data_IF_210515237919
#
_entry.id   IF_210515237919
#
_cell.length_a   1.000
_cell.length_b   1.000
_cell.length_c   1.000
_cell.angle_alpha   90.00
_cell.angle_beta   90.00
_cell.angle_gamma   90.00
#
_symmetry.space_group_name_H-M   'P 1'
#
loop_
_entity.id
_entity.type
_entity.pdbx_description
1 polymer ?
#
# COMPACT_ATOMS: atom_id res chain seq x y z
N UNK A 1 -19.83 36.42 -30.04
CA UNK A 1 -19.85 34.96 -30.28
C UNK A 1 -18.35 35.07 -29.79
N UNK A 2 -17.96 34.19 -28.44
CA UNK A 2 -16.37 33.63 -28.43
C UNK A 2 -16.26 32.03 -28.94
N UNK A 3 -15.21 32.04 -29.60
CA UNK A 3 -14.65 31.35 -30.63
C UNK A 3 -14.72 30.03 -29.71
N UNK A 4 -15.33 28.86 -30.00
CA UNK A 4 -15.04 27.27 -29.23
C UNK A 4 -13.58 26.55 -30.11
N UNK A 5 -12.83 27.45 -29.90
CA UNK A 5 -11.66 26.98 -30.75
C UNK A 5 -10.40 27.34 -29.12
N UNK A 6 -10.47 28.16 -28.20
CA UNK A 6 -9.96 28.13 -27.27
C UNK A 6 -10.31 27.61 -25.65
N UNK A 7 -10.66 26.47 -26.06
CA UNK A 7 -10.42 25.40 -24.86
C UNK A 7 -8.94 25.06 -24.48
N UNK A 8 -8.50 25.21 -23.72
CA UNK A 8 -7.34 24.98 -22.80
C UNK A 8 -7.44 23.52 -22.73
N UNK A 9 -6.57 22.24 -23.92
CA UNK A 9 -6.97 21.20 -23.45
C UNK A 9 -6.76 20.55 -22.22
N UNK A 10 -7.40 20.18 -21.01
CA UNK A 10 -6.99 19.76 -19.83
C UNK A 10 -7.51 18.18 -20.70
N UNK A 11 -6.47 17.96 -21.34
CA UNK A 11 -6.19 16.36 -21.23
C UNK A 11 -5.30 15.89 -19.81
N UNK A 12 -6.07 15.73 -18.80
CA UNK A 12 -5.52 15.42 -17.90
C UNK A 12 -4.76 14.12 -18.31
N UNK A 13 -3.52 14.09 -18.51
CA UNK A 13 -2.44 12.79 -18.15
C UNK A 13 -2.52 12.15 -16.44
N UNK A 14 -3.96 11.86 -16.38
CA UNK A 14 -3.94 10.81 -14.89
C UNK A 14 -3.42 9.13 -15.82
N UNK A 15 -2.26 10.04 -16.31
CA UNK A 15 -1.47 8.82 -16.04
C UNK A 15 -1.26 7.99 -14.94
N UNK A 16 -1.82 6.72 -15.12
CA UNK A 16 -1.86 5.82 -13.21
C UNK A 16 -0.49 6.03 -12.77
N UNK A 17 -0.31 7.02 -11.83
CA UNK A 17 0.25 6.86 -10.70
C UNK A 17 0.83 5.22 -10.73
N UNK A 18 2.02 4.63 -11.38
CA UNK A 18 2.64 3.70 -11.37
C UNK A 18 3.56 4.21 -10.14
N UNK A 19 2.81 3.37 -8.95
CA UNK A 19 4.30 3.62 -7.53
C UNK A 19 5.40 2.85 -7.81
N UNK A 20 6.55 3.80 -8.48
CA UNK A 20 7.57 3.78 -8.67
C UNK A 20 8.09 4.55 -7.94
N UNK A 21 7.71 4.48 -6.75
CA UNK A 21 8.62 5.18 -4.85
C UNK A 21 9.06 4.09 -4.62
N UNK A 22 10.55 4.10 -4.30
CA UNK A 22 10.92 3.62 -3.12
C UNK A 22 10.11 3.23 -1.88
N UNK A 23 10.11 2.00 -1.60
CA UNK A 23 9.15 1.56 -0.44
C UNK A 23 9.73 2.27 0.90
N UNK A 24 10.90 3.02 0.97
CA UNK A 24 11.36 3.93 2.21
C UNK A 24 10.63 5.02 1.81
N UNK A 25 10.00 5.67 0.79
CA UNK A 25 9.87 7.29 0.56
C UNK A 25 7.73 6.96 0.85
N UNK A 26 7.00 5.71 1.44
CA UNK A 26 5.97 5.10 2.32
C UNK A 26 6.25 5.26 3.14
N UNK A 27 4.98 6.02 4.12
CA UNK A 27 4.84 5.65 5.33
C UNK A 27 3.77 4.79 5.13
N UNK A 28 4.00 3.91 6.69
CA UNK A 28 2.99 2.29 6.46
C UNK A 28 1.16 2.74 6.73
N UNK A 29 1.23 3.86 7.03
CA UNK A 29 -0.45 4.15 6.58
C UNK A 29 -0.62 4.06 5.24
N UNK A 30 0.62 4.92 4.59
CA UNK A 30 -0.01 4.87 2.47
C UNK A 30 -0.10 3.35 2.26
N UNK A 31 1.10 2.35 2.51
CA UNK A 31 1.01 0.92 2.17
C UNK A 31 -0.55 0.61 2.22
N UNK A 32 -0.82 0.60 3.94
CA UNK A 32 -1.91 0.02 4.56
C UNK A 32 -3.37 0.91 3.47
N UNK A 33 -3.40 1.98 3.33
CA UNK A 33 -4.48 2.35 2.58
C UNK A 33 -4.57 2.01 1.15
N UNK A 34 -3.64 1.95 0.52
CA UNK A 34 -3.36 0.67 -1.03
C UNK A 34 -4.10 -0.09 -0.61
N UNK A 35 -3.66 -1.09 0.11
CA UNK A 35 -4.05 -2.33 0.66
C UNK A 35 -5.83 -2.85 0.61
N UNK A 36 -6.06 -1.77 1.69
CA UNK A 36 -7.76 -1.26 1.23
C UNK A 36 -8.19 -0.75 -0.09
N UNK A 37 -7.97 0.07 -0.20
CA UNK A 37 -8.30 0.24 -1.57
C UNK A 37 -8.37 -0.70 -2.78
N UNK A 38 -7.24 -1.06 -3.25
CA UNK A 38 -7.50 -2.41 -4.12
C UNK A 38 -7.85 -3.54 -3.79
N UNK A 39 -8.63 -3.73 -2.78
CA UNK A 39 -9.05 -4.95 -1.61
C UNK A 39 -8.36 -6.18 -1.90
N UNK A 40 -6.91 -5.96 -1.68
CA UNK A 40 -6.08 -6.76 -1.50
C UNK A 40 -5.76 -7.87 -0.41
N UNK A 41 -6.27 -9.37 -0.53
CA UNK A 41 -6.12 -10.29 0.48
C UNK A 41 -4.70 -10.73 0.56
N UNK A 42 -4.40 -11.13 1.39
CA UNK A 42 -2.45 -11.52 1.82
C UNK A 42 -2.03 -11.19 2.75
N UNK A 43 -0.63 -11.19 3.22
CA UNK A 43 0.23 -11.15 4.32
C UNK A 43 1.30 -9.92 3.97
N UNK A 44 1.16 -8.78 4.36
CA UNK A 44 2.56 -7.59 4.48
C UNK A 44 3.03 -8.13 5.89
N UNK A 45 4.15 -8.29 5.08
CA UNK A 45 5.47 -9.07 5.92
C UNK A 45 6.20 -7.68 6.63
N UNK A 46 6.74 -7.26 7.18
CA UNK A 46 7.66 -6.61 7.78
C UNK A 46 9.11 -7.07 8.63
N UNK A 47 10.10 -6.61 7.82
CA UNK A 47 11.56 -6.94 8.43
C UNK A 47 11.84 -5.54 9.97
N UNK A 48 11.78 -5.74 10.84
CA UNK A 48 12.33 -4.50 11.88
C UNK A 48 13.49 -5.39 11.98
N UNK A 49 14.47 -4.53 12.11
CA UNK A 49 16.08 -5.05 13.14
C UNK A 49 16.12 -6.00 14.46
N UNK A 50 14.52 -6.40 14.98
CA UNK A 50 14.58 -7.12 15.95
C UNK A 50 13.95 -8.44 15.82
N UNK A 51 12.69 -7.99 14.69
CA UNK A 51 11.85 -8.38 14.87
C UNK A 51 10.95 -8.24 13.78
N UNK A 52 10.22 -9.41 13.08
CA UNK A 52 9.71 -9.71 11.87
C UNK A 52 8.06 -9.22 12.73
N UNK A 53 7.15 -8.57 11.87
CA UNK A 53 5.67 -8.78 11.72
C UNK A 53 4.91 -9.13 10.80
N UNK A 54 3.88 -9.82 11.18
CA UNK A 54 3.26 -10.49 10.10
C UNK A 54 1.95 -9.58 9.87
N UNK A 55 1.24 -8.83 8.86
CA UNK A 55 -0.14 -8.39 9.08
C UNK A 55 -0.78 -8.84 7.77
N UNK A 56 -1.82 -10.05 8.17
CA UNK A 56 -2.99 -10.27 7.54
C UNK A 56 -4.56 -9.47 6.96
N UNK A 57 -4.50 -9.31 5.47
CA UNK A 57 -5.45 -9.07 4.95
C UNK A 57 -6.42 -9.99 4.35
N UNK A 58 -7.87 -9.35 4.32
CA UNK A 58 -9.02 -10.47 3.88
C UNK A 58 -9.78 -9.04 3.12
N UNK A 59 -9.40 -8.87 1.63
CA UNK A 59 -10.66 -8.50 1.57
C UNK A 59 -10.16 -6.57 1.52
N UNK A 60 -9.38 -5.89 1.35
CA UNK A 60 -8.63 -5.26 1.96
C UNK A 60 -8.91 -4.64 3.70
N UNK A 61 -9.55 -5.27 4.16
CA UNK A 61 -9.59 -5.32 5.59
C UNK A 61 -8.74 -6.54 6.51
N UNK A 62 -8.24 -5.70 7.52
CA UNK A 62 -7.49 -6.08 8.29
C UNK A 62 -7.81 -7.54 9.09
N UNK A 63 -7.16 -8.39 9.01
CA UNK A 63 -7.82 -10.27 9.11
C UNK A 63 -7.06 -10.52 10.96
N UNK A 64 -6.13 -10.45 10.67
CA UNK A 64 -5.07 -10.60 11.77
C UNK A 64 -3.47 -10.38 11.70
N UNK A 65 -3.19 -9.26 12.98
CA UNK A 65 -1.36 -9.20 12.80
C UNK A 65 -1.15 -10.48 13.81
N UNK A 66 0.36 -10.82 13.44
CA UNK A 66 1.59 -11.42 14.84
C UNK A 66 2.69 -10.99 14.40
N UNK A 67 2.87 -10.45 16.06
CA UNK A 67 4.59 -9.57 16.00
C UNK A 67 5.26 -10.50 16.61
N UNK A 68 6.56 -10.71 15.99
CA UNK A 68 7.97 -10.88 16.95
C UNK A 68 8.19 -12.50 16.82
N UNK A 69 9.38 -12.08 17.04
CA UNK A 69 10.14 -14.07 16.65
C UNK A 69 9.58 -15.36 17.66
N UNK A 70 9.50 -16.16 16.40
CA UNK A 70 9.02 -17.00 17.38
C UNK A 70 10.60 -17.75 18.06
N UNK A 71 10.77 -17.63 18.66
CA UNK A 71 11.87 -18.69 19.84
C UNK A 71 11.20 -20.11 20.04
N UNK A 72 11.16 -20.52 18.97
CA UNK A 72 10.88 -22.21 18.59
C UNK A 72 11.77 -22.60 19.60
N UNK A 73 12.10 -23.04 20.69
CA UNK A 73 12.58 -23.67 21.71
C UNK A 73 11.51 -23.97 22.51
N UNK A 74 10.87 -25.17 21.97
CA UNK A 74 10.10 -26.48 22.67
C UNK A 74 10.90 -26.97 23.14
N UNK A 75 11.59 -26.41 24.40
CA UNK A 75 12.28 -27.60 25.51
C UNK A 75 11.49 -28.37 25.83
#
# INVERSE_FOLDING_TARGET
>A
MYNLRDYPSLTGSRGTMALRGNLRDFTITQLLNLINLASKTGTLVVDGSSEQAYVSFREGKLAYVRIGKDDGSLA
#
